data_IF_540723140478
#
_entry.id   IF_540723140478
#
_cell.length_a   1.000
_cell.length_b   1.000
_cell.length_c   1.000
_cell.angle_alpha   90.00
_cell.angle_beta   90.00
_cell.angle_gamma   90.00
#
_symmetry.space_group_name_H-M   'P 1'
#
loop_
_entity.id
_entity.type
_entity.pdbx_description
1 polymer ?
#
# COMPACT_ATOMS: atom_id res chain seq x y z
N UNK A 1 10.33 1.58 -22.35
CA UNK A 1 9.76 0.37 -20.99
C UNK A 1 8.74 -0.40 -21.01
N UNK A 2 8.74 -1.47 -21.25
CA UNK A 2 7.58 -2.62 -21.25
C UNK A 2 6.16 -1.96 -20.16
N UNK A 3 5.53 -1.72 -20.83
CA UNK A 3 3.87 -1.44 -19.90
C UNK A 3 4.01 -2.30 -18.24
N UNK A 4 4.32 -3.44 -18.45
CA UNK A 4 4.56 -4.58 -17.54
C UNK A 4 5.43 -4.06 -16.07
N UNK A 5 6.54 -3.65 -16.81
CA UNK A 5 7.82 -3.04 -15.69
C UNK A 5 7.32 -1.65 -15.13
N UNK A 6 6.77 -0.77 -16.17
CA UNK A 6 6.49 0.35 -15.24
C UNK A 6 5.41 -0.14 -14.33
N UNK A 7 4.44 -1.14 -14.23
CA UNK A 7 3.57 -1.20 -13.08
C UNK A 7 4.19 -1.33 -12.29
N UNK A 8 5.68 -2.37 -11.82
CA UNK A 8 6.44 -3.18 -11.47
C UNK A 8 6.82 -1.72 -10.47
N UNK A 9 7.56 -0.87 -11.05
CA UNK A 9 7.88 0.12 -10.67
C UNK A 9 7.13 1.35 -9.88
N UNK A 10 6.02 1.39 -10.22
CA UNK A 10 4.86 2.25 -9.84
C UNK A 10 4.40 2.01 -8.41
N UNK A 11 4.18 0.29 -8.51
CA UNK A 11 4.25 -0.63 -7.40
C UNK A 11 4.90 -0.59 -6.07
N UNK A 12 6.63 -1.05 -6.64
CA UNK A 12 7.36 -0.43 -5.95
C UNK A 12 7.24 1.06 -5.08
N UNK A 13 7.01 2.10 -5.51
CA UNK A 13 7.12 3.31 -5.16
C UNK A 13 5.97 3.51 -3.99
N UNK A 14 4.62 2.67 -4.28
CA UNK A 14 3.57 2.58 -3.48
C UNK A 14 4.36 2.29 -2.33
N UNK A 15 5.06 1.17 -1.96
CA UNK A 15 5.17 0.17 -1.18
C UNK A 15 6.16 0.93 -0.21
N UNK A 16 7.10 1.83 -1.00
CA UNK A 16 8.54 2.41 -0.10
C UNK A 16 8.05 3.71 0.63
N UNK A 17 6.87 3.99 -0.23
CA UNK A 17 6.62 5.12 0.67
C UNK A 17 5.24 4.53 1.87
N UNK A 18 4.63 3.58 1.44
CA UNK A 18 4.18 2.96 3.05
C UNK A 18 4.90 2.59 4.35
N UNK A 19 5.76 1.89 3.92
CA UNK A 19 6.74 1.54 5.01
C UNK A 19 7.34 2.73 5.84
N UNK A 20 7.75 3.80 4.82
CA UNK A 20 7.98 5.05 5.13
C UNK A 20 6.76 5.83 6.04
N UNK A 21 5.68 6.22 5.71
CA UNK A 21 4.97 6.70 6.28
C UNK A 21 4.61 6.19 7.78
N UNK A 22 4.31 4.84 8.26
CA UNK A 22 4.29 3.68 8.95
C UNK A 22 5.25 3.63 9.71
N UNK A 23 6.79 4.01 9.41
CA UNK A 23 7.81 3.97 10.48
C UNK A 23 7.46 5.02 11.56
N UNK A 24 7.83 3.61 12.42
CA UNK A 24 7.58 4.71 14.07
C UNK A 24 6.47 5.02 14.40
N UNK A 25 5.27 4.79 13.80
CA UNK A 25 4.39 4.39 14.18
C UNK A 25 3.53 3.73 15.75
N UNK A 26 3.13 4.13 16.46
CA UNK A 26 2.82 3.53 18.04
C UNK A 26 2.13 2.76 17.60
N UNK A 27 1.78 1.51 18.04
CA UNK A 27 0.66 0.48 17.74
C UNK A 27 -0.81 0.77 18.10
N UNK A 28 -1.28 2.11 19.46
CA UNK A 28 -2.18 2.78 19.79
C UNK A 28 -2.77 3.56 18.87
N UNK A 29 -2.09 4.16 18.02
CA UNK A 29 -2.22 5.16 16.74
C UNK A 29 -3.22 4.77 15.66
N UNK A 30 -2.79 2.48 15.50
CA UNK A 30 -3.47 2.93 14.45
C UNK A 30 -5.01 2.66 14.17
N UNK A 31 -5.81 2.66 15.28
CA UNK A 31 -6.86 3.01 15.63
C UNK A 31 -7.61 4.19 15.62
N UNK A 32 -6.84 5.78 15.35
CA UNK A 32 -7.48 6.56 14.97
C UNK A 32 -8.01 6.76 13.95
N UNK A 33 -8.72 7.59 14.02
CA UNK A 33 -10.06 8.21 12.64
C UNK A 33 -10.28 9.60 13.01
N UNK A 34 -10.02 9.86 11.92
CA UNK A 34 -10.45 11.89 11.73
C UNK A 34 -11.86 12.29 11.80
N UNK A 35 -12.03 12.84 13.08
CA UNK A 35 -13.17 13.36 13.40
C UNK A 35 -14.06 12.35 14.17
N UNK A 36 -13.21 10.54 14.44
CA UNK A 36 -14.39 9.74 14.39
C UNK A 36 -15.18 9.66 13.08
N UNK A 37 -14.27 9.72 12.31
CA UNK A 37 -15.17 9.26 10.65
C UNK A 37 -13.99 8.80 9.86
N UNK A 38 -14.66 7.66 8.75
CA UNK A 38 -13.79 7.59 7.73
C UNK A 38 -12.93 6.25 8.62
N UNK A 39 -11.87 5.57 7.70
CA UNK A 39 -11.10 4.51 8.34
C UNK A 39 -10.09 4.68 8.62
N UNK A 40 -9.44 4.26 9.99
CA UNK A 40 -8.25 3.98 10.90
C UNK A 40 -7.34 3.30 9.92
N UNK A 41 -6.34 3.88 10.71
CA UNK A 41 -4.97 3.08 9.39
C UNK A 41 -4.82 1.76 9.25
N UNK A 42 -5.30 0.75 10.20
CA UNK A 42 -4.95 -0.77 10.53
C UNK A 42 -6.22 -1.53 9.59
N UNK A 43 -7.55 -0.79 9.61
CA UNK A 43 -8.60 -1.62 8.61
C UNK A 43 -7.90 -1.20 6.91
N UNK A 44 -7.30 0.41 6.74
CA UNK A 44 -6.77 0.70 5.61
C UNK A 44 -5.51 -0.23 5.19
N UNK A 45 -4.82 -0.44 5.63
CA UNK A 45 -3.77 -0.99 5.65
C UNK A 45 -4.16 -2.82 5.38
N UNK A 46 -5.01 -3.36 5.81
CA UNK A 46 -5.62 -4.75 5.76
C UNK A 46 -5.75 -4.52 4.56
N UNK A 47 -6.86 -3.72 4.14
CA UNK A 47 -7.78 -3.43 2.96
C UNK A 47 -6.26 -2.93 1.34
N UNK A 48 -5.31 -3.05 1.86
CA UNK A 48 -4.11 -2.77 1.10
C UNK A 48 -3.74 -4.08 0.74
N UNK A 49 -3.06 -4.90 2.01
CA UNK A 49 -3.43 -6.27 1.49
C UNK A 49 -4.77 -6.89 0.32
N UNK A 50 -5.46 -6.75 1.09
CA UNK A 50 -6.73 -7.60 -0.24
C UNK A 50 -6.17 -6.70 -1.38
N UNK A 51 -6.04 -5.59 -1.54
CA UNK A 51 -6.29 -4.61 -2.98
C UNK A 51 -4.77 -5.38 -3.75
N UNK A 52 -3.56 -6.31 -2.99
CA UNK A 52 -2.12 -6.15 -3.56
C UNK A 52 -2.45 -7.87 -3.82
N UNK A 53 -3.23 -8.79 -3.13
CA UNK A 53 -3.43 -9.94 -3.07
C UNK A 53 -4.50 -10.13 -4.73
N UNK A 54 -5.52 -8.95 -4.61
CA UNK A 54 -5.83 -9.17 -5.92
C UNK A 54 -5.02 -8.68 -7.20
N UNK A 55 -4.30 -7.99 -6.91
CA UNK A 55 -3.10 -8.13 -7.88
C UNK A 55 -2.64 -9.11 -8.44
N UNK A 56 -2.03 -9.65 -7.10
CA UNK A 56 -1.67 -11.13 -7.34
C UNK A 56 -2.40 -12.20 -8.38
N UNK A 57 -3.74 -12.27 -7.81
CA UNK A 57 -4.57 -12.88 -8.79
C UNK A 57 -4.96 -12.27 -9.81
N UNK A 58 -5.19 -11.29 -10.02
CA UNK A 58 -5.16 -11.00 -11.64
C UNK A 58 -4.05 -11.63 -12.82
N UNK A 59 -2.85 -11.35 -11.89
CA UNK A 59 -1.85 -11.67 -12.49
C UNK A 59 -0.80 -13.49 -12.64
N UNK A 60 -2.63 -13.96 -12.27
CA UNK A 60 -2.38 -15.86 -11.98
C UNK A 60 -2.04 -16.23 -11.16
N UNK A 61 -1.21 -15.82 -10.10
CA UNK A 61 -0.78 -16.40 -8.87
C UNK A 61 -1.78 -16.59 -7.35
N UNK A 62 -1.35 -16.87 -6.42
CA UNK A 62 -2.52 -17.52 -5.46
C UNK A 62 -1.52 -16.15 -4.57
N UNK A 63 -2.57 -15.26 -4.28
CA UNK A 63 -2.25 -14.39 -3.17
C UNK A 63 -2.30 -14.92 -1.16
N UNK A 64 -3.33 -15.87 -1.37
CA UNK A 64 -3.34 -16.55 0.08
C UNK A 64 -4.23 -15.47 1.10
N UNK A 65 -4.78 -14.51 0.85
CA UNK A 65 -6.07 -13.85 1.47
C UNK A 65 -7.06 -13.76 1.79
N UNK A 66 -7.73 -14.38 1.31
CA UNK A 66 -9.32 -15.10 2.09
C UNK A 66 -9.36 -15.09 2.96
N UNK A 67 -9.10 -15.12 4.29
CA UNK A 67 -8.96 -15.23 5.54
C UNK A 67 -8.79 -13.25 6.00
N UNK A 68 -8.55 -12.77 5.80
CA UNK A 68 -9.02 -11.26 5.57
C UNK A 68 -10.20 -10.54 5.47
N UNK A 69 -10.87 -11.42 4.43
CA UNK A 69 -11.86 -10.47 3.93
C UNK A 69 -12.65 -9.96 4.96
N UNK A 70 -13.65 -10.50 5.64
CA UNK A 70 -14.28 -10.34 6.67
C UNK A 70 -14.31 -9.02 7.40
N UNK A 71 -12.73 -8.56 6.99
CA UNK A 71 -12.31 -7.50 7.90
C UNK A 71 -12.32 -6.38 7.38
N UNK A 72 -12.15 -6.64 6.06
CA UNK A 72 -11.10 -5.52 5.40
C UNK A 72 -11.62 -5.06 4.22
N UNK A 73 -12.85 -6.20 3.55
CA UNK A 73 -13.01 -5.97 2.03
C UNK A 73 -14.12 -4.89 2.16
N UNK A 74 -14.00 -4.11 1.22
CA UNK A 74 -14.68 -3.27 0.56
C UNK A 74 -16.64 -3.32 1.01
N UNK A 75 -16.86 -2.12 2.09
CA UNK A 75 -18.20 -2.03 2.50
C UNK A 75 -18.54 -3.06 4.02
N UNK A 76 -17.19 -3.59 4.78
CA UNK A 76 -17.04 -3.62 6.04
C UNK A 76 -16.43 -2.69 6.59
N UNK A 77 -17.54 -2.61 7.95
CA UNK A 77 -16.91 -1.30 9.11
C UNK A 77 -15.67 -1.06 9.86
N UNK A 78 -15.15 -0.65 9.78
CA UNK A 78 -13.56 -0.26 11.00
C UNK A 78 -14.01 -0.64 12.47
N UNK A 79 -13.44 -1.48 13.08
CA UNK A 79 -13.84 -1.74 14.78
C UNK A 79 -13.12 -1.16 15.53
N UNK A 80 -13.46 -1.02 16.29
CA UNK A 80 -13.07 0.34 17.88
C UNK A 80 -12.14 -0.65 18.37
N UNK A 81 -11.71 -2.44 18.83
CA UNK A 81 -11.35 -2.91 19.29
C UNK A 81 -9.97 -3.12 18.60
N UNK A 82 -8.80 -3.01 18.71
CA UNK A 82 -7.63 -3.59 18.27
C UNK A 82 -7.36 -4.87 18.49
N UNK A 83 -7.94 -5.85 19.06
CA UNK A 83 -7.94 -7.42 19.19
C UNK A 83 -8.57 -7.95 18.72
N UNK A 84 -9.29 -7.40 17.59
CA UNK A 84 -10.14 -8.08 16.80
C UNK A 84 -9.25 -8.12 15.71
N UNK A 85 -7.89 -7.06 15.49
CA UNK A 85 -7.44 -7.14 13.97
C UNK A 85 -6.07 -8.34 14.61
N UNK A 86 -5.47 -8.65 12.70
CA UNK A 86 -4.31 -8.68 13.38
C UNK A 86 -3.68 -7.60 13.39
N UNK A 87 -2.29 -7.89 14.11
CA UNK A 87 -1.27 -7.44 14.46
C UNK A 87 -0.81 -6.37 13.42
N UNK A 88 -0.58 -5.00 13.15
CA UNK A 88 0.09 -4.38 12.25
C UNK A 88 0.90 -4.92 11.22
N UNK A 89 2.11 -5.26 11.94
CA UNK A 89 3.39 -5.56 11.84
C UNK A 89 3.26 -7.46 11.13
N UNK A 90 2.45 -7.41 11.22
CA UNK A 90 2.19 -8.74 10.65
C UNK A 90 1.05 -8.80 9.37
N UNK A 91 0.48 -6.97 9.07
CA UNK A 91 -0.84 -7.11 8.02
C UNK A 91 1.19 -6.35 6.64
N UNK A 92 1.56 -5.78 7.54
CA UNK A 92 2.85 -5.16 6.75
C UNK A 92 3.77 -6.42 6.14
N UNK A 93 3.90 -7.39 7.00
CA UNK A 93 4.73 -8.48 6.66
C UNK A 93 4.16 -9.33 5.09
N UNK A 94 2.89 -9.49 5.12
CA UNK A 94 1.73 -9.84 4.23
C UNK A 94 1.72 -9.21 2.65
N UNK A 95 1.61 -7.66 3.37
CA UNK A 95 1.81 -6.75 2.48
C UNK A 95 3.11 -6.69 1.29
N UNK A 96 4.21 -6.80 2.30
CA UNK A 96 5.36 -6.90 1.39
C UNK A 96 6.08 -8.02 0.60
N UNK A 97 5.26 -9.23 1.46
CA UNK A 97 5.20 -10.65 0.86
C UNK A 97 4.46 -10.50 -1.04
N UNK A 98 3.16 -10.26 -0.67
CA UNK A 98 2.72 -9.92 -1.73
C UNK A 98 2.73 -8.76 -3.10
N UNK A 99 3.88 -7.82 -2.33
CA UNK A 99 4.33 -7.14 -3.12
C UNK A 99 5.55 -7.72 -4.17
N UNK A 100 6.51 -8.41 -3.17
CA UNK A 100 7.64 -9.15 -4.10
C UNK A 100 6.72 -10.34 -4.85
N UNK A 101 5.85 -10.63 -4.73
CA UNK A 101 4.82 -11.36 -5.73
C UNK A 101 4.48 -10.70 -7.06
N UNK A 102 4.06 -9.88 -6.72
CA UNK A 102 3.21 -9.13 -7.70
C UNK A 102 5.16 -8.45 -8.61
N UNK A 103 5.96 -8.28 -7.85
CA UNK A 103 6.94 -7.65 -8.75
C UNK A 103 7.37 -8.74 -9.68
N UNK A 104 7.64 -9.96 -8.98
CA UNK A 104 8.25 -11.04 -9.83
C UNK A 104 7.35 -12.07 -10.96
N UNK A 105 5.95 -11.72 -10.83
CA UNK A 105 5.06 -11.71 -12.07
C UNK A 105 5.01 -10.94 -12.81
N UNK A 106 4.85 -9.98 -12.55
CA UNK A 106 4.91 -8.20 -13.75
C UNK A 106 6.19 -8.69 -14.73
N UNK A 107 7.58 -8.77 -13.74
CA UNK A 107 8.61 -9.04 -14.42
C UNK A 107 8.61 -9.91 -15.37
N UNK A 108 7.86 -11.25 -15.16
CA UNK A 108 8.25 -12.79 -15.62
C UNK A 108 7.09 -12.93 -17.10
N UNK A 109 5.69 -11.68 -17.02
CA UNK A 109 4.77 -11.89 -17.65
C UNK A 109 4.69 -11.53 -19.33
N UNK A 110 4.18 -12.36 -20.10
CA UNK A 110 4.15 -11.72 -21.45
C UNK A 110 3.60 -10.11 -21.43
N UNK A 111 3.68 -9.51 -22.32
CA UNK A 111 2.70 -8.09 -22.41
C UNK A 111 1.88 -8.42 -22.64
N UNK A 112 1.63 -9.32 -23.80
CA UNK A 112 -0.24 -9.23 -23.65
C UNK A 112 -1.06 -9.98 -23.11
N UNK A 113 -0.87 -10.52 -21.57
CA UNK A 113 -1.60 -10.24 -20.54
C UNK A 113 -2.28 -9.61 -20.21
N UNK A 114 -2.06 -8.03 -20.54
CA UNK A 114 -2.44 -6.72 -20.02
C UNK A 114 -3.94 -6.69 -21.20
N UNK A 115 -3.70 -7.60 -22.42
CA UNK A 115 -5.39 -7.40 -23.38
C UNK A 115 -5.87 -8.33 -22.94
N UNK A 116 -5.74 -8.90 -22.16
CA UNK A 116 -6.41 -10.42 -21.77
C UNK A 116 -7.55 -9.81 -21.11
N UNK A 117 -9.18 -10.70 -21.16
CA UNK A 117 -9.96 -10.28 -20.48
C UNK A 117 -9.52 -10.31 -19.10
N UNK A 118 -10.30 -8.88 -18.16
CA UNK A 118 -10.47 -9.28 -16.86
C UNK A 118 -11.63 -9.43 -15.97
N UNK A 119 -12.38 -9.34 -15.28
CA UNK A 119 -13.57 -9.23 -14.00
C UNK A 119 -13.76 -7.92 -13.33
N UNK A 120 -15.21 -8.04 -13.42
CA UNK A 120 -15.78 -7.08 -12.88
C UNK A 120 -16.07 -6.24 -13.60
N UNK A 121 -15.56 -4.81 -13.70
CA UNK A 121 -15.88 -3.75 -14.61
C UNK A 121 -14.71 -3.48 -15.42
N UNK A 122 -14.02 -4.68 -15.71
CA UNK A 122 -12.75 -4.31 -16.39
C UNK A 122 -12.81 -4.65 -17.57
N UNK A 123 -12.51 -4.45 -18.92
CA UNK A 123 -12.42 -5.25 -19.99
C UNK A 123 -11.22 -6.12 -20.03
N UNK A 124 -9.82 -5.13 -19.63
CA UNK A 124 -8.48 -6.06 -19.54
C UNK A 124 -7.85 -5.92 -18.37
N UNK A 125 -7.28 -6.61 -18.44
CA UNK A 125 -6.17 -6.98 -17.08
C UNK A 125 -5.31 -5.87 -17.05
N UNK A 126 -4.83 -5.22 -18.03
CA UNK A 126 -4.57 -3.98 -18.06
C UNK A 126 -5.26 -2.52 -17.46
N UNK A 127 -6.25 -2.49 -17.56
CA UNK A 127 -7.40 -1.72 -17.20
C UNK A 127 -7.51 -1.65 -15.57
N UNK A 128 -7.74 -3.22 -14.91
CA UNK A 128 -7.56 -3.45 -13.39
C UNK A 128 -6.66 -3.46 -13.17
N UNK A 129 -4.96 -3.32 -13.76
CA UNK A 129 -3.68 -3.22 -13.66
C UNK A 129 -4.11 -1.76 -12.63
N UNK A 130 -4.49 -0.55 -13.91
CA UNK A 130 -4.48 0.79 -13.30
C UNK A 130 -5.22 1.50 -12.39
N UNK A 131 -6.32 0.26 -12.62
CA UNK A 131 -7.24 0.56 -11.20
C UNK A 131 -6.93 0.41 -9.91
N UNK A 132 -6.03 -1.05 -10.18
CA UNK A 132 -5.73 -1.33 -8.63
C UNK A 132 -4.43 -0.42 -8.16
N UNK A 133 -3.42 -0.31 -8.97
CA UNK A 133 -2.60 1.11 -8.64
C UNK A 133 -3.14 1.98 -8.48
N UNK A 134 -4.69 3.09 -8.96
CA UNK A 134 -4.97 4.61 -8.39
C UNK A 134 -5.68 4.44 -6.89
N UNK A 135 -6.23 2.89 -6.77
CA UNK A 135 -6.66 2.07 -5.59
C UNK A 135 -5.52 1.95 -4.54
N UNK A 136 -4.81 1.44 -4.46
CA UNK A 136 -3.77 1.75 -3.57
C UNK A 136 -3.07 2.78 -3.31
N UNK A 137 -2.87 3.66 -4.54
CA UNK A 137 -2.29 5.12 -3.86
C UNK A 137 -3.36 5.79 -3.19
N UNK A 138 -4.49 5.57 -3.69
CA UNK A 138 -5.24 6.72 -2.64
C UNK A 138 -5.59 6.10 -1.68
N UNK A 139 -5.41 4.85 -1.18
CA UNK A 139 -5.61 4.66 0.21
C UNK A 139 -4.36 5.06 0.97
N UNK A 140 -3.15 4.65 0.18
CA UNK A 140 -1.55 5.56 0.94
C UNK A 140 -1.84 6.55 1.39
N UNK A 141 -2.74 7.37 0.39
CA UNK A 141 -2.90 9.13 0.95
C UNK A 141 -3.45 9.46 2.11
N UNK A 142 -4.39 8.22 1.96
CA UNK A 142 -5.34 8.63 3.30
C UNK A 142 -4.93 8.27 4.16
N UNK A 143 -4.02 6.58 4.79
CA UNK A 143 -3.22 6.33 5.53
C UNK A 143 -2.02 7.81 6.00
N UNK A 144 -1.40 8.35 4.78
CA UNK A 144 -0.61 9.72 4.83
C UNK A 144 -1.21 10.97 5.66
N UNK A 145 -2.69 11.10 5.40
CA UNK A 145 -3.46 12.21 5.78
C UNK A 145 -3.74 11.84 7.67
N UNK A 146 -4.01 10.71 7.67
CA UNK A 146 -4.28 10.27 9.47
C UNK A 146 -2.58 10.37 10.15
N UNK A 147 -1.72 9.85 9.72
CA UNK A 147 -0.84 9.50 10.22
C UNK A 147 -0.15 10.73 10.43
N UNK A 148 0.10 11.51 9.51
CA UNK A 148 0.50 13.25 10.08
C UNK A 148 -0.80 13.73 10.97
N UNK A 149 -1.98 13.94 11.49
CA UNK A 149 -2.63 14.18 12.29
C UNK A 149 -1.86 14.53 13.83
N UNK A 150 -1.73 16.16 13.83
CA UNK A 150 -1.18 16.10 15.66
C UNK A 150 -1.50 15.38 16.61
N UNK A 151 -2.77 14.95 16.23
CA UNK A 151 -3.34 13.50 17.78
C UNK A 151 -2.25 12.50 17.67
N UNK A 152 -1.73 12.08 16.35
CA UNK A 152 -1.28 11.07 15.98
C UNK A 152 0.42 10.92 16.02
N UNK A 153 0.77 11.66 15.22
CA UNK A 153 2.41 12.13 15.55
C UNK A 153 2.67 13.51 16.18
N UNK A 154 2.03 14.01 16.85
CA UNK A 154 2.34 15.50 17.40
C UNK A 154 2.43 16.65 16.61
N UNK A 155 2.97 18.03 17.36
CA UNK A 155 3.34 19.00 15.78
C UNK A 155 4.57 18.87 15.27
N UNK A 156 4.19 18.92 14.27
CA UNK A 156 5.48 18.99 13.78
C UNK A 156 6.33 20.10 13.96
N UNK A 157 7.80 19.64 14.59
CA UNK A 157 8.63 20.33 14.38
C UNK A 157 9.23 21.22 13.07
N UNK A 158 8.68 22.44 13.27
CA UNK A 158 9.31 23.35 12.18
C UNK A 158 10.44 23.06 11.77
N UNK A 159 10.45 22.14 10.98
CA UNK A 159 12.03 22.20 10.11
C UNK A 159 12.23 23.47 9.39
N UNK A 160 12.52 24.03 9.68
CA UNK A 160 13.53 25.28 8.56
C UNK A 160 13.68 24.71 7.20
N UNK A 161 12.74 24.69 6.06
CA UNK A 161 13.02 24.52 5.24
C UNK A 161 13.96 25.49 4.07
N UNK A 162 15.30 25.58 5.38
CA UNK A 162 16.64 26.32 4.35
C UNK A 162 17.61 25.94 3.37
N UNK A 163 17.15 25.95 2.19
CA UNK A 163 17.88 25.69 0.59
C UNK A 163 17.90 24.71 0.35
N UNK A 164 17.54 24.63 -1.06
CA UNK A 164 17.07 23.36 -2.49
C UNK A 164 18.22 22.35 -2.36
N UNK A 165 19.49 22.75 -2.09
CA UNK A 165 20.45 21.96 -1.34
C UNK A 165 19.87 20.54 -1.02
N UNK A 166 19.13 20.59 0.51
CA UNK A 166 19.03 20.05 1.31
C UNK A 166 17.29 18.69 0.79
N UNK A 167 16.78 19.36 -0.03
CA UNK A 167 15.76 18.33 -0.65
C UNK A 167 16.06 17.27 -1.55
N UNK A 168 17.43 17.21 -1.92
CA UNK A 168 17.94 16.16 -2.79
C UNK A 168 18.52 15.11 -2.25
N UNK A 169 18.64 15.01 -1.16
CA UNK A 169 19.36 14.00 -0.44
C UNK A 169 18.45 13.29 0.50
N UNK A 170 17.35 13.45 0.52
CA UNK A 170 17.00 12.79 1.95
C UNK A 170 15.67 11.66 1.16
N UNK A 171 14.43 12.50 0.81
CA UNK A 171 13.08 11.33 0.31
C UNK A 171 13.50 10.45 -0.58
N UNK A 172 14.11 10.94 -1.75
CA UNK A 172 14.74 9.75 -2.83
C UNK A 172 15.33 9.12 -2.39
N UNK A 173 16.42 8.87 -1.37
CA UNK A 173 17.59 8.19 -1.40
C UNK A 173 17.16 7.32 0.03
N UNK A 174 15.71 7.42 0.78
CA UNK A 174 15.59 6.55 1.67
C UNK A 174 14.42 5.94 1.20
N UNK A 175 13.69 6.46 -0.01
CA UNK A 175 12.52 5.80 -0.60
C UNK A 175 13.44 4.73 -1.48
N UNK A 176 14.63 5.24 -1.85
CA UNK A 176 15.33 3.98 -2.71
C UNK A 176 15.99 2.62 -1.53
N UNK A 177 16.66 3.15 -0.75
CA UNK A 177 16.79 2.13 0.39
C UNK A 177 16.03 0.94 1.09
N UNK A 178 14.68 1.92 1.40
CA UNK A 178 13.52 0.83 1.48
C UNK A 178 12.92 0.19 0.20
N UNK A 179 12.79 0.29 -0.99
CA UNK A 179 12.71 -0.20 -2.12
C UNK A 179 13.88 -1.65 -2.46
N UNK A 180 15.57 -1.30 -2.30
CA UNK A 180 16.65 -2.20 -2.42
C UNK A 180 15.97 -3.26 -1.29
N UNK A 181 15.59 -2.81 0.06
CA UNK A 181 15.54 -3.68 1.15
C UNK A 181 14.49 -4.57 1.27
N UNK A 182 13.53 -4.30 0.27
CA UNK A 182 12.26 -5.50 0.24
C UNK A 182 12.45 -6.27 -0.99
N UNK A 183 13.37 -5.57 -2.22
CA UNK A 183 13.30 -6.27 -3.21
C UNK A 183 14.96 -6.97 -3.32
N UNK A 184 16.02 -7.28 -2.37
CA UNK A 184 17.22 -7.57 -2.49
C UNK A 184 16.85 -9.11 -1.74
#
# INVERSE_FOLDING_TARGET
>A
MQATLTFAELLKFNIAYLIRTLEGLPKEKYLVRPENRGNHVIWLLGHLVLNRGEIVEILGGDPATRDLGNLFARGTRPLSDQSQYPEPDKLMKRYIRLASITDHLLKNCDESLLDRPSWGQFETVGQNLIYSYMHETHHIGQITYVVNLPSVRGPKKQTSFNKPEDRKTSTTKIVLESIKSVFS
#
